data_IF_260652401728
#
_entry.id   IF_260652401728
#
_cell.length_a   1.000
_cell.length_b   1.000
_cell.length_c   1.000
_cell.angle_alpha   90.00
_cell.angle_beta   90.00
_cell.angle_gamma   90.00
#
_symmetry.space_group_name_H-M   'P 1'
#
loop_
_entity.id
_entity.type
_entity.pdbx_description
1 polymer ?
#
# COMPACT_ATOMS: atom_id res chain seq x y z
N UNK A 1 37.26 0.11 -8.89
CA UNK A 1 35.64 -0.39 -9.15
C UNK A 1 35.15 0.03 -10.22
N UNK A 2 34.25 -0.53 -11.05
CA UNK A 2 33.41 -0.92 -12.00
C UNK A 2 32.71 0.57 -12.19
N UNK A 3 32.68 1.72 -13.19
CA UNK A 3 32.55 2.90 -13.06
C UNK A 3 30.64 2.74 -13.23
N UNK A 4 30.14 1.80 -14.11
CA UNK A 4 28.88 0.93 -14.29
C UNK A 4 28.00 0.81 -12.94
N UNK A 5 28.64 0.29 -11.97
CA UNK A 5 27.69 -0.19 -10.68
C UNK A 5 27.33 0.74 -9.77
N UNK A 6 27.94 2.13 -9.88
CA UNK A 6 26.94 3.17 -9.50
C UNK A 6 25.96 3.61 -9.92
N UNK A 7 25.54 3.00 -11.30
CA UNK A 7 24.25 3.94 -12.15
C UNK A 7 23.09 3.26 -11.67
N UNK A 8 22.93 2.10 -11.32
CA UNK A 8 21.74 1.60 -10.90
C UNK A 8 22.20 0.30 -10.43
N UNK A 9 21.42 -0.21 -9.17
CA UNK A 9 21.43 -1.17 -8.26
C UNK A 9 20.18 -1.51 -8.35
N UNK A 10 19.79 -3.18 -8.26
CA UNK A 10 18.62 -3.39 -8.08
C UNK A 10 18.50 -4.42 -7.13
N UNK A 11 17.75 -5.07 -5.90
CA UNK A 11 17.79 -5.71 -5.06
C UNK A 11 16.63 -6.19 -5.34
N UNK A 12 16.17 -7.63 -4.83
CA UNK A 12 15.20 -8.39 -4.91
C UNK A 12 14.83 -9.42 -3.46
N UNK A 13 13.79 -8.51 -3.03
CA UNK A 13 13.40 -9.28 -1.49
C UNK A 13 11.88 -10.28 -1.42
N UNK A 14 12.02 -11.51 -1.05
CA UNK A 14 11.35 -12.06 -1.13
C UNK A 14 10.55 -12.42 0.38
N UNK A 15 9.76 -12.77 0.83
CA UNK A 15 9.09 -13.08 2.14
C UNK A 15 7.87 -13.83 2.26
N UNK A 16 7.68 -14.14 3.10
CA UNK A 16 6.15 -14.90 3.81
C UNK A 16 5.54 -14.14 4.54
N UNK A 17 4.42 -13.34 4.30
CA UNK A 17 3.87 -12.21 5.26
C UNK A 17 2.11 -13.54 6.12
N UNK A 18 1.90 -13.09 7.42
CA UNK A 18 1.09 -13.59 8.39
C UNK A 18 -0.97 -12.99 7.93
N UNK A 19 -1.57 -14.10 7.34
CA UNK A 19 -2.59 -13.75 6.72
C UNK A 19 -3.50 -12.75 7.42
N UNK A 20 -3.02 -12.85 8.73
CA UNK A 20 -3.43 -11.98 9.87
C UNK A 20 -2.90 -10.74 9.62
N UNK A 21 -2.13 -10.44 9.29
CA UNK A 21 -1.28 -9.04 9.55
C UNK A 21 -1.13 -8.86 7.61
N UNK A 22 -2.00 -8.34 7.40
CA UNK A 22 -2.03 -7.74 5.71
C UNK A 22 -2.12 -6.44 5.67
N UNK A 23 -1.30 -5.75 5.00
CA UNK A 23 -1.06 -4.27 4.90
C UNK A 23 -1.12 -4.43 3.37
N UNK A 24 -1.75 -3.30 2.50
CA UNK A 24 -1.54 -3.27 1.46
C UNK A 24 -0.29 -3.12 0.58
N UNK A 25 -0.11 -3.69 -0.70
CA UNK A 25 1.63 -3.26 -1.03
C UNK A 25 2.00 -2.26 -1.25
N UNK A 26 1.57 -0.78 -1.36
CA UNK A 26 1.80 0.62 -0.69
C UNK A 26 2.42 0.65 0.51
N UNK A 27 1.69 0.15 1.70
CA UNK A 27 1.97 0.12 2.98
C UNK A 27 3.41 -0.76 2.95
N UNK A 28 3.43 -1.97 2.64
CA UNK A 28 5.01 -2.74 2.48
C UNK A 28 6.13 -2.06 2.12
N UNK A 29 5.63 -1.29 0.92
CA UNK A 29 6.71 -0.16 0.20
C UNK A 29 7.13 1.00 0.93
N UNK A 30 6.57 1.34 1.85
CA UNK A 30 6.48 2.63 2.39
C UNK A 30 7.14 2.26 4.04
N UNK A 31 6.93 0.77 4.63
CA UNK A 31 7.62 -0.10 5.57
C UNK A 31 9.32 0.14 5.21
N UNK A 32 9.04 -0.57 4.41
CA UNK A 32 10.52 -1.17 3.81
C UNK A 32 11.44 0.45 3.46
N UNK A 33 10.70 1.24 2.85
CA UNK A 33 11.64 2.94 2.89
C UNK A 33 12.23 3.08 4.17
N UNK A 34 11.32 3.20 5.53
CA UNK A 34 11.51 3.16 6.83
C UNK A 34 12.51 2.38 7.66
N UNK A 35 12.41 0.77 7.02
CA UNK A 35 13.76 0.48 7.64
C UNK A 35 14.87 0.40 7.34
N UNK A 36 15.21 0.94 5.33
CA UNK A 36 16.37 1.94 4.84
C UNK A 36 16.41 2.78 5.41
N UNK A 37 15.86 4.09 5.89
CA UNK A 37 16.18 4.97 6.27
C UNK A 37 15.65 6.05 5.24
N UNK A 38 14.85 5.77 4.77
CA UNK A 38 14.17 6.74 3.89
C UNK A 38 13.01 7.78 3.64
N UNK A 39 12.70 8.45 3.51
CA UNK A 39 11.82 9.37 3.43
C UNK A 39 10.96 9.62 2.01
N UNK A 40 9.43 8.77 1.96
CA UNK A 40 9.30 9.06 0.82
C UNK A 40 8.44 9.89 0.28
N UNK A 41 8.63 10.83 -1.02
CA UNK A 41 8.09 12.01 -1.80
C UNK A 41 7.12 11.82 -2.54
N UNK A 42 7.15 10.60 -3.12
CA UNK A 42 5.68 10.20 -3.79
C UNK A 42 5.69 8.28 -3.35
N UNK A 43 4.07 8.19 -3.63
CA UNK A 43 3.48 6.82 -3.49
C UNK A 43 1.95 6.56 -4.41
N UNK A 44 2.29 5.60 -4.76
CA UNK A 44 1.32 5.02 -5.79
C UNK A 44 0.76 3.76 -4.72
N UNK A 45 -0.73 3.54 -4.70
CA UNK A 45 -0.98 2.39 -4.42
C UNK A 45 -1.42 1.59 -5.35
N UNK A 46 -1.80 0.43 -5.96
CA UNK A 46 -2.52 0.00 -6.94
C UNK A 46 -3.64 -1.07 -6.59
N UNK A 47 -4.61 -1.08 -5.74
CA UNK A 47 -5.03 -1.63 -4.88
C UNK A 47 -4.63 -2.61 -3.79
N UNK A 48 -5.15 -3.80 -2.91
CA UNK A 48 -4.52 -4.16 -2.37
C UNK A 48 -2.77 -4.97 -2.26
N UNK A 49 -2.98 -5.67 -3.25
CA UNK A 49 -1.63 -6.48 -3.81
C UNK A 49 -0.46 -5.73 -3.95
N UNK A 50 -0.46 -4.59 -4.53
CA UNK A 50 0.68 -3.39 -5.22
C UNK A 50 0.72 -2.41 -4.69
N UNK A 51 1.91 -1.70 -4.78
CA UNK A 51 2.22 -0.37 -4.68
C UNK A 51 3.57 -0.14 -4.85
N UNK A 52 4.20 1.06 -4.57
CA UNK A 52 5.33 1.47 -4.85
C UNK A 52 5.34 2.58 -4.10
N UNK A 53 6.50 3.16 -3.74
CA UNK A 53 6.99 4.44 -3.45
C UNK A 53 8.59 4.90 -3.59
N UNK A 54 8.62 6.17 -3.88
CA UNK A 54 9.76 6.99 -4.67
C UNK A 54 10.88 7.94 -3.07
N UNK A 55 11.64 7.64 -3.09
CA UNK A 55 12.34 8.64 -2.09
C UNK A 55 13.81 8.91 -2.57
N UNK A 56 14.06 10.32 -2.32
CA UNK A 56 15.55 10.73 -2.56
C UNK A 56 16.57 10.49 -1.18
N UNK A 57 17.38 10.28 -1.61
CA UNK A 57 18.55 9.96 -0.69
C UNK A 57 20.55 9.99 -1.03
N UNK A 58 21.01 10.52 -0.18
CA UNK A 58 22.35 11.05 -0.29
C UNK A 58 23.27 9.83 0.25
N UNK A 59 24.01 9.18 -0.94
CA UNK A 59 24.94 8.12 -0.42
C UNK A 59 26.21 8.42 -1.05
N UNK A 60 27.54 7.95 -0.98
CA UNK A 60 28.81 7.97 -1.23
C UNK A 60 29.17 9.28 -1.62
N UNK A 61 28.36 10.51 -1.54
CA UNK A 61 28.44 11.71 -1.64
C UNK A 61 27.32 11.96 -3.09
N UNK A 62 26.73 11.42 -3.98
CA UNK A 62 25.92 11.74 -4.55
C UNK A 62 24.30 11.48 -4.59
N UNK A 63 24.01 12.59 -5.08
CA UNK A 63 22.72 12.63 -4.92
C UNK A 63 21.51 11.23 -6.04
N UNK A 64 21.08 10.32 -5.11
CA UNK A 64 20.12 9.32 -5.84
C UNK A 64 18.71 8.94 -5.64
N UNK A 65 18.03 7.98 -6.45
CA UNK A 65 16.42 8.04 -6.01
C UNK A 65 16.61 6.43 -5.66
N UNK A 66 15.63 6.36 -4.97
CA UNK A 66 15.57 4.80 -4.60
C UNK A 66 13.96 4.81 -4.64
N UNK A 67 13.73 3.51 -5.77
CA UNK A 67 12.45 3.76 -6.06
C UNK A 67 11.91 2.22 -5.38
N UNK A 68 11.07 1.63 -4.30
CA UNK A 68 10.49 0.29 -3.47
C UNK A 68 9.19 0.13 -4.32
N UNK A 69 9.20 -1.19 -4.94
CA UNK A 69 8.01 -1.87 -4.89
C UNK A 69 7.47 -2.90 -4.87
N UNK A 70 6.12 -2.98 -3.90
CA UNK A 70 5.66 -3.80 -3.41
C UNK A 70 5.16 -4.90 -4.26
N UNK A 71 4.65 -6.37 -4.33
CA UNK A 71 3.35 -6.77 -4.57
C UNK A 71 3.27 -8.23 -3.68
N UNK A 72 1.68 -8.65 -3.16
CA UNK A 72 1.48 -9.69 -2.47
C UNK A 72 1.31 -10.28 -3.52
N UNK A 73 1.44 -12.10 -3.42
CA UNK A 73 1.22 -13.09 -4.25
C UNK A 73 0.40 -13.76 -3.18
N UNK A 74 -0.78 -13.74 -2.91
CA UNK A 74 -1.61 -14.45 -1.28
C UNK A 74 -0.65 -14.58 -0.34
N UNK A 75 0.25 -14.99 0.33
CA UNK A 75 1.04 -14.96 2.07
C UNK A 75 2.42 -14.37 1.43
N UNK A 76 2.66 -14.86 -0.43
CA UNK A 76 3.92 -13.83 -0.56
C UNK A 76 4.35 -12.76 -0.56
N UNK A 77 5.33 -12.24 -0.08
CA UNK A 77 5.40 -10.81 -0.48
C UNK A 77 6.94 -10.68 -1.70
N UNK A 78 6.92 -9.81 -2.66
CA UNK A 78 8.29 -9.73 -2.97
C UNK A 78 8.57 -7.98 -3.27
N UNK A 79 9.54 -7.90 -2.61
CA UNK A 79 9.66 -6.16 -3.09
C UNK A 79 11.38 -5.95 -3.68
N UNK A 80 10.48 -4.87 -4.58
CA UNK A 80 11.76 -4.53 -5.84
C UNK A 80 12.68 -3.31 -5.27
N UNK A 81 13.65 -2.96 -5.00
CA UNK A 81 14.52 -1.77 -4.55
C UNK A 81 15.24 -1.54 -5.66
N UNK A 82 14.79 -0.34 -6.55
CA UNK A 82 15.82 0.32 -7.18
C UNK A 82 16.56 1.62 -6.77
N UNK A 83 17.95 1.36 -6.83
CA UNK A 83 18.61 2.57 -6.00
C UNK A 83 19.67 3.23 -7.38
N UNK A 84 19.49 4.54 -7.93
CA UNK A 84 19.69 5.08 -8.83
C UNK A 84 20.38 6.30 -8.73
N UNK A 85 21.53 6.50 -9.29
CA UNK A 85 21.89 8.35 -9.70
C UNK A 85 20.85 8.79 -10.17
N UNK A 86 20.81 9.82 -9.40
CA UNK A 86 19.60 11.09 -9.78
C UNK A 86 19.80 11.71 -11.07
N UNK A 87 21.04 12.14 -11.52
CA UNK A 87 21.28 12.12 -13.08
C UNK A 87 21.32 11.47 -14.40
N UNK A 88 20.93 9.99 -13.75
CA UNK A 88 20.63 9.00 -14.52
C UNK A 88 19.28 8.86 -14.71
N UNK A 89 18.12 9.56 -14.04
CA UNK A 89 17.01 9.24 -13.94
C UNK A 89 16.36 9.01 -15.15
N UNK A 90 17.03 10.12 -16.34
CA UNK A 90 15.98 9.57 -17.65
C UNK A 90 16.66 8.79 -18.06
N UNK A 91 17.70 7.91 -18.05
CA UNK A 91 17.65 6.37 -18.56
C UNK A 91 17.04 5.43 -17.58
N UNK A 92 16.90 5.72 -16.25
CA UNK A 92 16.46 4.68 -15.71
C UNK A 92 15.01 4.41 -15.57
N UNK A 93 14.44 5.72 -15.37
CA UNK A 93 12.47 5.32 -15.18
C UNK A 93 12.24 4.82 -15.74
N UNK A 94 11.86 5.26 -17.40
CA UNK A 94 11.34 4.00 -18.09
C UNK A 94 11.64 2.99 -18.08
N UNK A 95 12.79 2.46 -17.75
CA UNK A 95 13.13 0.73 -17.80
C UNK A 95 12.54 0.28 -16.57
N UNK A 96 12.51 0.94 -15.36
CA UNK A 96 12.03 0.72 -14.05
C UNK A 96 10.43 0.64 -14.02
N UNK A 97 9.81 2.01 -14.96
CA UNK A 97 8.49 1.39 -14.92
C UNK A 97 8.01 0.62 -15.83
N UNK A 98 8.70 0.36 -16.74
CA UNK A 98 8.40 -1.49 -17.54
C UNK A 98 8.25 -2.51 -16.44
N UNK A 99 9.58 -2.75 -15.41
CA UNK A 99 9.91 -4.10 -14.50
C UNK A 99 8.71 -3.71 -13.22
N UNK A 100 8.83 -2.66 -13.27
CA UNK A 100 7.69 -2.52 -12.08
C UNK A 100 6.45 -2.30 -12.65
N UNK A 101 5.92 -2.19 -14.05
CA UNK A 101 4.99 -2.39 -14.73
C UNK A 101 4.30 -3.82 -15.05
N UNK A 102 5.24 -4.39 -15.36
CA UNK A 102 5.11 -5.70 -15.82
C UNK A 102 5.06 -6.85 -14.72
N UNK A 103 5.07 -6.39 -13.67
CA UNK A 103 5.54 -7.25 -12.07
C UNK A 103 3.53 -7.58 -11.62
N UNK A 104 3.21 -8.34 -12.03
CA UNK A 104 1.29 -8.12 -12.15
C UNK A 104 1.67 -9.91 -11.15
N UNK A 105 0.25 -10.03 -9.70
CA UNK A 105 -0.08 -11.41 -9.19
C UNK A 105 -0.54 -11.98 -10.77
N UNK A 106 -0.10 -12.74 -10.30
CA UNK A 106 -1.02 -14.36 -11.57
C UNK A 106 -2.04 -14.61 -9.97
N UNK A 107 -3.06 -13.89 -10.58
CA UNK A 107 -4.32 -14.42 -10.32
C UNK A 107 -4.32 -15.63 -9.17
N UNK A 108 -4.11 -16.14 -8.01
CA UNK A 108 -4.08 -16.94 -7.46
C UNK A 108 -5.72 -17.22 -7.02
N UNK A 109 -6.47 -18.52 -7.96
CA UNK A 109 -7.93 -18.98 -7.75
C UNK A 109 -7.61 -18.53 -6.56
N UNK A 110 -7.53 -19.11 -5.26
CA UNK A 110 -8.10 -18.87 -4.16
C UNK A 110 -6.73 -18.26 -3.10
N UNK A 111 -6.79 -16.81 -2.90
CA UNK A 111 -5.90 -16.09 -2.38
C UNK A 111 -6.80 -15.44 -0.89
N UNK A 112 -5.66 -16.52 0.03
CA UNK A 112 -6.24 -16.83 1.37
C UNK A 112 -6.05 -15.25 2.27
N UNK A 113 -5.68 -14.10 2.13
CA UNK A 113 -6.13 -12.92 1.96
C UNK A 113 -7.02 -12.22 1.79
N UNK A 114 -7.48 -12.64 0.49
CA UNK A 114 -8.85 -11.89 -0.11
C UNK A 114 -10.09 -12.87 0.79
N UNK A 115 -9.86 -13.99 0.95
CA UNK A 115 -11.03 -14.29 1.70
C UNK A 115 -11.03 -14.31 2.87
N UNK A 116 -9.83 -13.76 3.69
CA UNK A 116 -9.66 -13.45 4.89
C UNK A 116 -10.22 -11.74 5.45
N UNK A 117 -10.96 -11.20 4.18
CA UNK A 117 -11.71 -9.95 3.62
C UNK A 117 -13.11 -9.97 4.54
N UNK A 118 -13.89 -9.02 4.94
CA UNK A 118 -15.46 -8.95 4.52
C UNK A 118 -15.48 -7.74 4.38
N UNK A 119 -16.26 -7.32 3.64
CA UNK A 119 -16.64 -5.96 3.08
C UNK A 119 -17.82 -5.77 4.04
N UNK A 120 -17.57 -4.05 3.86
CA UNK A 120 -18.64 -3.68 4.61
C UNK A 120 -19.03 -2.87 4.05
N UNK A 121 -20.20 -2.21 4.19
CA UNK A 121 -21.05 -1.06 3.70
C UNK A 121 -20.65 0.40 4.42
N UNK A 122 -20.63 1.02 3.50
CA UNK A 122 -19.96 2.74 4.22
C UNK A 122 -21.12 3.63 4.07
N UNK A 123 -21.64 3.17 2.82
CA UNK A 123 -22.84 4.49 2.95
C UNK A 123 -23.94 3.84 3.30
N UNK A 124 -24.97 5.51 3.87
CA UNK A 124 -26.44 4.29 4.60
C UNK A 124 -27.24 5.35 3.80
N UNK A 125 -27.46 5.61 2.45
CA UNK A 125 -27.84 6.18 1.43
C UNK A 125 -29.05 4.99 0.55
N UNK A 126 -27.87 3.99 0.85
CA UNK A 126 -28.42 2.70 -0.26
C UNK A 126 -26.84 3.30 -1.22
N UNK A 127 -25.95 3.74 -1.60
CA UNK A 127 -24.62 3.61 -2.65
C UNK A 127 -24.19 2.66 -2.27
N UNK A 128 -23.92 1.63 -3.57
CA UNK A 128 -23.26 0.87 -2.95
C UNK A 128 -21.71 0.92 -3.05
N UNK A 129 -21.49 1.68 -1.82
CA UNK A 129 -20.12 1.99 -1.55
C UNK A 129 -19.86 0.84 -0.31
N UNK A 130 -18.65 0.01 -0.21
CA UNK A 130 -18.55 -0.61 0.47
C UNK A 130 -16.43 -0.72 0.93
N UNK A 131 -16.42 -1.09 2.23
CA UNK A 131 -14.65 -1.01 1.96
C UNK A 131 -14.26 -2.33 2.82
N UNK A 132 -13.56 -2.83 2.37
CA UNK A 132 -12.92 -4.28 2.73
C UNK A 132 -12.04 -4.33 4.13
N UNK A 133 -12.32 -4.97 5.26
CA UNK A 133 -11.43 -5.44 6.57
C UNK A 133 -11.42 -6.85 6.21
N UNK A 134 -10.29 -7.14 7.47
CA UNK A 134 -9.94 -8.52 7.63
C UNK A 134 -11.22 -9.02 8.80
N UNK A 135 -11.64 -9.90 8.83
CA UNK A 135 -12.53 -10.66 9.29
C UNK A 135 -12.59 -10.87 10.91
N UNK A 136 -11.35 -10.53 11.85
CA UNK A 136 -11.28 -10.26 13.12
C UNK A 136 -11.87 -8.59 13.15
N UNK A 137 -11.51 -7.68 12.46
CA UNK A 137 -12.25 -6.62 12.68
C UNK A 137 -13.50 -6.62 12.95
N UNK A 138 -14.40 -5.87 14.00
CA UNK A 138 -16.02 -5.94 13.80
C UNK A 138 -16.39 -4.23 14.50
N UNK A 139 -17.54 -4.18 13.50
CA UNK A 139 -17.82 -2.94 13.86
C UNK A 139 -18.63 -2.54 15.17
N UNK A 140 -17.92 -1.37 16.01
CA UNK A 140 -18.06 -0.68 17.84
C UNK A 140 -18.55 0.06 17.45
N UNK A 141 -18.88 0.84 16.45
CA UNK A 141 -20.33 1.97 16.52
C UNK A 141 -20.04 2.13 15.19
N UNK A 142 -21.39 3.10 15.01
CA UNK A 142 -21.58 4.02 14.14
C UNK A 142 -22.71 4.83 13.83
N UNK A 143 -22.56 6.05 13.62
CA UNK A 143 -23.11 7.28 13.73
C UNK A 143 -23.30 8.23 12.27
N UNK A 144 -24.67 7.48 11.89
CA UNK A 144 -25.61 7.52 10.91
C UNK A 144 -26.65 7.46 11.21
N UNK A 145 -27.39 9.00 11.20
CA UNK A 145 -28.32 8.90 11.14
C UNK A 145 -29.39 9.15 9.84
N UNK A 146 -30.88 8.45 9.62
CA UNK A 146 -31.09 8.22 7.91
C UNK A 146 -31.12 9.11 7.02
N UNK A 147 -30.81 9.29 6.22
CA UNK A 147 -30.32 11.08 5.27
C UNK A 147 -29.05 11.56 5.82
N UNK A 148 -28.33 11.47 6.91
CA UNK A 148 -26.84 12.34 6.62
C UNK A 148 -26.67 11.99 5.94
N UNK A 149 -25.89 13.04 5.50
CA UNK A 149 -24.77 13.42 4.72
C UNK A 149 -23.50 12.95 4.54
N UNK A 150 -23.03 12.63 6.23
CA UNK A 150 -21.86 11.95 6.55
C UNK A 150 -22.33 10.81 7.17
N UNK A 151 -21.51 9.42 7.55
CA UNK A 151 -21.38 8.28 8.25
C UNK A 151 -19.81 8.21 8.91
N UNK A 152 -20.68 7.29 9.94
CA UNK A 152 -18.58 7.56 10.63
C UNK A 152 -19.25 6.37 11.51
N UNK A 153 -18.12 5.51 10.98
CA UNK A 153 -18.32 3.88 11.23
C UNK A 153 -16.78 3.75 12.17
N UNK A 154 -16.69 3.18 13.34
CA UNK A 154 -15.36 2.93 14.48
C UNK A 154 -15.35 1.40 14.30
N UNK A 155 -14.44 0.40 13.87
CA UNK A 155 -13.96 -0.98 13.71
C UNK A 155 -12.85 -1.35 14.61
N UNK A 156 -13.18 -1.84 15.68
CA UNK A 156 -12.21 -2.54 16.70
C UNK A 156 -11.72 -3.89 16.15
N UNK A 157 -10.26 -4.45 16.35
CA UNK A 157 -9.72 -5.77 16.61
C UNK A 157 -10.11 -6.54 17.54
N UNK A 158 -10.79 -7.58 17.16
CA UNK A 158 -11.52 -8.79 18.22
C UNK A 158 -9.87 -9.47 18.69
N UNK A 159 -8.85 -9.39 17.82
CA UNK A 159 -7.95 -10.37 18.33
C UNK A 159 -6.70 -9.35 19.20
N UNK A 160 -7.44 -8.10 19.10
CA UNK A 160 -6.57 -6.76 20.36
C UNK A 160 -7.45 -6.69 21.40
N UNK A 161 -7.09 -7.78 22.73
CA UNK A 161 -7.60 -7.79 23.83
C UNK A 161 -7.08 -6.31 24.64
N UNK A 162 -6.89 -6.07 24.52
CA UNK A 162 -5.89 -4.69 25.18
C UNK A 162 -6.64 -3.56 24.59
N UNK A 163 -7.51 -3.47 23.51
CA UNK A 163 -8.17 -2.59 22.59
C UNK A 163 -7.18 -1.35 22.13
N UNK A 164 -6.11 -1.77 21.52
CA UNK A 164 -4.90 -0.53 21.29
C UNK A 164 -5.51 0.10 19.58
N UNK A 165 -6.10 -1.00 19.12
CA UNK A 165 -6.45 -1.09 17.83
C UNK A 165 -7.74 -0.40 17.47
N UNK A 166 -7.96 0.89 16.37
CA UNK A 166 -9.45 1.17 16.00
C UNK A 166 -8.78 1.91 14.39
N UNK A 167 -9.85 1.21 14.01
CA UNK A 167 -9.79 2.52 12.59
C UNK A 167 -11.27 3.03 12.20
N UNK A 168 -11.08 4.15 12.49
CA UNK A 168 -12.54 5.13 11.67
C UNK A 168 -12.69 5.35 10.47
N UNK A 169 -13.70 4.57 9.82
CA UNK A 169 -14.23 5.46 8.35
C UNK A 169 -14.95 6.02 8.25
N UNK A 170 -15.01 7.42 7.43
CA UNK A 170 -15.75 8.70 7.62
C UNK A 170 -15.86 9.10 6.04
N UNK A 171 -17.50 8.72 6.01
CA UNK A 171 -17.86 8.86 4.58
C UNK A 171 -18.62 9.93 4.68
N UNK A 172 -18.24 11.17 3.52
CA UNK A 172 -19.36 12.39 3.39
C UNK A 172 -19.76 12.31 1.84
N UNK A 173 -21.00 12.95 1.33
CA UNK A 173 -21.68 13.29 0.40
C UNK A 173 -20.68 14.76 0.43
N UNK A 174 -19.80 14.80 -0.57
CA UNK A 174 -19.63 16.11 -1.66
C UNK A 174 -20.67 16.57 -2.51
N UNK A 175 -21.26 17.48 -2.48
CA UNK A 175 -22.01 18.21 -3.88
C UNK A 175 -20.93 18.77 -5.06
N UNK A 176 -21.02 18.73 -6.09
CA UNK A 176 -20.53 19.61 -6.98
C UNK A 176 -20.47 20.30 -6.47
N UNK A 177 -19.10 21.54 -6.27
CA UNK A 177 -19.04 22.90 -6.55
C UNK A 177 -19.69 23.22 -8.11
N UNK A 178 -20.58 23.90 -8.09
CA UNK A 178 -20.86 24.93 -9.33
C UNK A 178 -19.54 25.79 -9.23
N UNK A 179 -19.08 26.05 -10.73
CA UNK A 179 -17.90 26.62 -11.26
C UNK A 179 -18.88 27.87 -11.66
#
# INVERSE_FOLDING_TARGET
>A
MPEDRDRLELDLYCGEIAPDLIARGFDYAREMAQVWGLFPVFGQSRGIDRGEVLAPTVARGSERLVRIGAWRFGTRLVVLRADYAKDHATWAEPMLAGIFGTLAAQDVAADPVRTALASWPLATDGTALSGDLPKNWQLHSADAAPGAAAAIRLFTDRNDPDGNSAVTVVWRRTDPVEA
#
